data_IF_351440753756
#
_entry.id   IF_351440753756
#
_cell.length_a   1.000
_cell.length_b   1.000
_cell.length_c   1.000
_cell.angle_alpha   90.00
_cell.angle_beta   90.00
_cell.angle_gamma   90.00
#
_symmetry.space_group_name_H-M   'P 1'
#
loop_
_entity.id
_entity.type
_entity.pdbx_description
1 polymer ?
#
# COMPACT_ATOMS: atom_id res chain seq x y z
N UNK A 1 -7.05 18.30 -53.47
CA UNK A 1 -6.36 17.46 -52.44
C UNK A 1 -5.52 18.41 -51.70
N UNK A 2 -5.24 18.44 -50.68
CA UNK A 2 -4.47 18.30 -49.49
C UNK A 2 -4.82 19.90 -48.40
N UNK A 3 -5.35 19.45 -47.63
CA UNK A 3 -6.16 20.32 -45.91
C UNK A 3 -6.84 19.13 -44.71
N UNK A 4 -6.47 17.74 -45.07
CA UNK A 4 -6.67 16.74 -44.34
C UNK A 4 -5.78 16.01 -43.81
N UNK A 5 -4.57 16.58 -43.01
CA UNK A 5 -3.26 15.73 -42.41
C UNK A 5 -3.03 16.60 -41.06
N UNK A 6 -3.64 17.36 -40.43
CA UNK A 6 -2.86 18.47 -39.22
C UNK A 6 -3.82 18.20 -38.38
N UNK A 7 -4.45 17.74 -37.93
CA UNK A 7 -5.49 17.16 -36.34
C UNK A 7 -5.06 15.78 -36.01
N UNK A 8 -4.56 15.51 -36.11
CA UNK A 8 -4.59 13.91 -35.29
C UNK A 8 -3.07 14.27 -34.87
N UNK A 9 -2.14 14.98 -34.78
CA UNK A 9 -0.71 15.00 -34.34
C UNK A 9 -1.30 15.77 -32.51
N UNK A 10 -2.05 16.38 -32.39
CA UNK A 10 -2.56 17.31 -31.27
C UNK A 10 -3.23 16.87 -30.34
N UNK A 11 -3.80 15.59 -30.30
CA UNK A 11 -4.57 14.77 -29.68
C UNK A 11 -3.48 13.56 -28.84
N UNK A 12 -2.14 13.24 -29.50
CA UNK A 12 -1.18 12.05 -29.08
C UNK A 12 -0.24 13.05 -27.88
N UNK A 13 -0.21 14.44 -28.52
CA UNK A 13 0.40 15.16 -27.01
C UNK A 13 0.03 15.29 -25.21
N UNK A 14 -1.49 14.98 -25.13
CA UNK A 14 -2.11 15.29 -24.39
C UNK A 14 -2.42 14.30 -23.10
N UNK A 15 -2.38 12.61 -23.91
CA UNK A 15 -2.20 11.58 -23.29
C UNK A 15 -1.18 11.37 -22.30
N UNK A 16 -0.46 12.51 -22.02
CA UNK A 16 0.35 12.05 -20.67
C UNK A 16 -0.21 11.76 -19.29
N UNK A 17 -0.26 10.92 -18.61
CA UNK A 17 -1.04 10.45 -17.96
C UNK A 17 -0.26 10.93 -16.48
N UNK A 18 -0.87 11.99 -16.55
CA UNK A 18 -1.24 12.70 -15.46
C UNK A 18 -1.02 12.25 -13.72
N UNK A 19 0.28 11.68 -13.70
CA UNK A 19 0.66 10.69 -12.27
C UNK A 19 0.81 11.64 -11.52
N UNK A 20 -0.62 11.27 -10.34
CA UNK A 20 -0.21 11.99 -8.97
C UNK A 20 0.62 12.24 -8.67
N UNK A 21 1.01 13.35 -8.17
CA UNK A 21 2.07 13.95 -7.45
C UNK A 21 1.87 13.84 -5.92
N UNK A 22 1.90 12.92 -5.08
CA UNK A 22 1.74 13.37 -3.58
C UNK A 22 2.77 13.63 -3.18
N UNK A 23 2.50 14.65 -2.10
CA UNK A 23 3.81 15.46 -1.49
C UNK A 23 4.45 14.78 -0.44
N UNK A 24 3.50 13.45 0.35
CA UNK A 24 4.30 12.83 1.27
C UNK A 24 4.48 11.30 1.12
N UNK A 25 5.59 10.76 1.84
CA UNK A 25 6.03 9.43 1.63
C UNK A 25 6.45 8.68 2.71
N UNK A 26 5.95 7.62 2.59
CA UNK A 26 6.03 6.40 4.03
C UNK A 26 7.04 5.56 3.38
N UNK A 27 8.59 5.21 3.81
CA UNK A 27 9.22 3.90 3.10
C UNK A 27 9.86 3.28 3.78
N UNK A 28 9.77 2.02 3.53
CA UNK A 28 10.22 0.86 4.61
C UNK A 28 11.14 -0.23 3.47
N UNK A 29 12.19 -0.53 2.97
CA UNK A 29 12.43 -1.60 2.51
C UNK A 29 13.46 -2.80 3.44
N UNK A 30 13.38 -2.41 5.35
CA UNK A 30 12.96 -4.13 6.05
C UNK A 30 15.05 -3.75 6.59
N UNK A 31 15.49 -3.31 5.39
CA UNK A 31 17.20 -3.83 5.69
C UNK A 31 17.71 -3.26 7.15
N UNK A 32 16.58 -2.68 7.93
CA UNK A 32 17.03 -2.00 9.24
C UNK A 32 16.58 -3.49 10.25
N UNK A 33 16.31 -4.51 9.85
CA UNK A 33 15.89 -5.41 10.38
C UNK A 33 14.64 -5.19 11.60
N UNK A 34 13.96 -4.14 11.61
CA UNK A 34 12.87 -3.53 11.91
C UNK A 34 11.72 -3.58 12.02
N UNK A 35 10.46 -3.82 12.29
CA UNK A 35 9.41 -2.83 12.06
C UNK A 35 8.63 -1.41 12.33
N UNK A 36 9.36 -0.80 12.56
CA UNK A 36 9.19 0.64 13.30
C UNK A 36 8.04 1.21 12.11
N UNK A 37 6.94 1.77 13.15
CA UNK A 37 5.91 1.73 12.41
C UNK A 37 4.76 1.27 11.74
N UNK A 38 5.08 -0.44 11.79
CA UNK A 38 4.14 -1.02 11.36
C UNK A 38 2.90 -1.51 13.10
N UNK A 39 2.06 -1.99 12.45
CA UNK A 39 1.16 -2.87 13.44
C UNK A 39 0.51 -3.79 12.81
N UNK A 40 0.56 -5.27 13.34
CA UNK A 40 -0.34 -5.84 12.79
C UNK A 40 -1.63 -5.97 13.58
N UNK A 41 -2.77 -6.35 12.33
CA UNK A 41 -4.06 -6.30 12.85
C UNK A 41 -4.78 -7.64 12.41
N UNK A 42 -5.78 -7.88 12.49
CA UNK A 42 -6.47 -9.67 12.34
C UNK A 42 -7.89 -8.71 11.19
N UNK A 43 -8.55 -9.88 10.89
CA UNK A 43 -8.88 -9.32 9.77
C UNK A 43 -10.75 -10.33 10.59
N UNK A 44 -10.85 -10.51 11.42
CA UNK A 44 -11.69 -10.90 11.89
C UNK A 44 -11.67 -10.52 14.11
N UNK A 45 -12.71 -10.73 14.62
CA UNK A 45 -12.72 -10.61 15.83
C UNK A 45 -11.91 -11.66 16.65
N UNK A 46 -12.31 -13.33 16.06
CA UNK A 46 -11.52 -14.12 16.22
C UNK A 46 -10.05 -15.01 15.59
N UNK A 47 -9.82 -13.77 15.01
CA UNK A 47 -8.97 -13.96 14.27
C UNK A 47 -7.19 -14.00 14.89
N UNK A 48 -6.18 -14.87 14.04
CA UNK A 48 -4.93 -14.26 15.14
C UNK A 48 -4.45 -12.71 14.61
N UNK A 49 -3.47 -12.28 14.65
CA UNK A 49 -2.28 -11.18 13.79
C UNK A 49 -0.89 -11.56 12.67
N UNK A 50 -1.32 -13.04 12.70
CA UNK A 50 -0.19 -13.28 11.69
C UNK A 50 1.08 -13.79 12.07
N UNK A 51 2.11 -14.14 11.83
CA UNK A 51 3.46 -14.36 11.91
C UNK A 51 4.37 -13.56 11.24
N UNK A 52 4.19 -12.11 11.43
CA UNK A 52 5.28 -11.31 10.88
C UNK A 52 6.40 -10.70 11.58
N UNK A 53 7.75 -10.77 10.55
CA UNK A 53 9.00 -10.62 11.14
C UNK A 53 9.66 -10.31 9.54
N UNK A 54 10.64 -9.87 10.44
CA UNK A 54 11.73 -9.49 9.13
C UNK A 54 12.99 -10.30 9.72
N UNK A 55 13.54 -10.70 7.92
CA UNK A 55 14.39 -11.72 8.19
C UNK A 55 15.05 -11.36 7.09
N UNK A 56 16.47 -11.05 6.98
CA UNK A 56 17.73 -10.78 6.02
C UNK A 56 17.33 -9.48 5.29
N UNK A 57 16.36 -8.32 6.00
CA UNK A 57 16.05 -7.28 5.11
C UNK A 57 15.00 -7.30 4.48
N UNK A 58 14.20 -8.72 4.16
CA UNK A 58 12.95 -8.97 4.05
C UNK A 58 11.85 -9.38 4.93
N UNK A 59 10.38 -8.46 4.78
CA UNK A 59 9.22 -8.40 5.67
C UNK A 59 8.73 -10.30 5.25
N UNK A 60 8.43 -10.76 5.99
CA UNK A 60 8.02 -12.26 6.03
C UNK A 60 6.51 -12.50 6.62
N UNK A 61 5.45 -13.20 6.32
CA UNK A 61 4.20 -14.09 6.76
C UNK A 61 3.92 -15.33 6.24
N UNK A 62 4.05 -16.44 7.16
CA UNK A 62 3.81 -17.79 6.95
C UNK A 62 3.30 -18.40 8.14
N UNK A 63 2.36 -17.59 8.87
CA UNK A 63 1.34 -17.99 9.45
C UNK A 63 0.04 -19.20 9.05
N UNK A 64 0.28 -19.62 7.69
CA UNK A 64 -0.71 -20.73 7.55
C UNK A 64 -2.45 -20.35 7.15
N UNK A 65 -2.84 -19.30 7.54
CA UNK A 65 -4.31 -19.03 7.40
C UNK A 65 -4.76 -18.02 7.04
N UNK A 66 -5.89 -17.04 6.64
CA UNK A 66 -5.79 -16.13 6.12
C UNK A 66 -6.25 -14.59 6.56
N UNK A 67 -5.59 -13.92 5.50
CA UNK A 67 -6.21 -12.27 5.90
C UNK A 67 -5.10 -11.48 6.65
N UNK A 68 -3.85 -12.10 7.31
CA UNK A 68 -3.38 -11.28 7.88
C UNK A 68 -2.96 -10.28 7.23
N UNK A 69 -2.97 -8.70 8.25
CA UNK A 69 -2.82 -7.42 7.62
C UNK A 69 -1.45 -6.73 8.70
N UNK A 70 -0.34 -6.10 7.82
CA UNK A 70 0.25 -5.25 8.42
C UNK A 70 0.29 -4.16 8.43
N UNK A 71 0.10 -3.21 8.77
CA UNK A 71 -0.68 -1.99 8.70
C UNK A 71 0.41 -0.52 9.10
N UNK A 72 0.96 0.22 8.19
CA UNK A 72 0.96 1.45 8.63
C UNK A 72 0.59 2.20 9.42
N UNK A 73 1.14 2.07 10.87
CA UNK A 73 0.49 3.18 11.73
C UNK A 73 0.48 4.44 11.47
N UNK A 74 -0.44 5.12 11.97
CA UNK A 74 -0.72 6.47 12.33
C UNK A 74 -1.21 7.15 11.40
N UNK A 75 -1.10 6.85 9.65
CA UNK A 75 -1.62 7.06 8.52
C UNK A 75 -2.84 6.59 8.34
N UNK A 76 -3.75 7.27 8.59
CA UNK A 76 -5.13 7.15 8.31
C UNK A 76 -5.54 8.01 6.86
N UNK A 77 -5.61 7.28 6.11
CA UNK A 77 -4.95 8.35 4.91
C UNK A 77 -6.84 7.86 3.29
N UNK A 78 -6.69 8.94 3.05
CA UNK A 78 -8.04 9.09 2.16
C UNK A 78 -7.69 8.63 0.28
N UNK A 79 -7.12 10.11 0.16
CA UNK A 79 -6.43 9.13 -1.60
C UNK A 79 -4.52 9.06 -1.31
N UNK A 80 -4.36 7.81 -1.62
CA UNK A 80 -3.31 7.01 -2.08
C UNK A 80 -2.62 6.13 -2.78
N UNK A 81 -1.57 6.31 -2.58
CA UNK A 81 -0.70 5.37 -3.51
C UNK A 81 0.29 4.43 -2.45
N UNK A 82 0.16 2.73 -2.56
CA UNK A 82 0.88 1.82 -1.84
C UNK A 82 1.26 0.91 -2.95
N UNK A 83 2.42 0.85 -2.97
CA UNK A 83 3.47 0.01 -3.73
C UNK A 83 4.06 -0.96 -2.62
N UNK A 84 4.61 -2.15 -3.58
CA UNK A 84 5.64 -3.31 -2.67
C UNK A 84 5.90 -4.26 -3.35
N UNK A 85 6.85 -4.77 -3.45
CA UNK A 85 7.43 -5.67 -3.66
C UNK A 85 7.01 -7.06 -3.06
N UNK A 86 6.55 -8.35 -3.94
CA UNK A 86 5.75 -9.12 -3.14
C UNK A 86 6.28 -10.57 -4.12
N UNK A 87 6.98 -11.36 -3.54
CA UNK A 87 7.28 -12.66 -3.60
C UNK A 87 6.38 -13.80 -3.25
N UNK A 88 5.17 -14.64 -3.72
CA UNK A 88 4.69 -15.24 -3.24
C UNK A 88 5.16 -16.41 -2.69
N UNK A 89 4.55 -16.90 -1.61
CA UNK A 89 4.75 -18.68 -1.15
C UNK A 89 4.01 -19.69 -2.13
N UNK A 90 4.01 -21.17 -1.77
CA UNK A 90 3.58 -22.38 -2.22
C UNK A 90 2.07 -21.64 -1.43
N UNK A 91 1.43 -22.00 -2.46
CA UNK A 91 -0.18 -21.41 -2.08
C UNK A 91 -0.85 -20.95 -1.00
N UNK A 92 0.03 -19.81 -1.39
CA UNK A 92 -0.18 -18.18 -0.41
C UNK A 92 -0.48 -17.59 -1.56
N UNK A 93 -1.25 -16.12 -1.22
CA UNK A 93 -1.61 -15.20 -1.31
C UNK A 93 -1.53 -14.01 -1.04
N UNK A 94 -1.05 -12.90 -1.72
CA UNK A 94 -0.23 -11.72 -0.81
C UNK A 94 -0.98 -10.32 -1.86
N UNK A 95 -1.29 -9.19 -1.26
CA UNK A 95 -1.37 -7.79 -1.63
C UNK A 95 -1.20 -6.94 -0.82
N UNK A 96 -2.13 -6.03 -0.94
CA UNK A 96 -2.29 -4.66 -0.64
C UNK A 96 -3.25 -4.63 0.05
N UNK A 97 -3.72 -4.10 1.20
CA UNK A 97 -4.77 -3.69 2.51
C UNK A 97 -4.91 -2.08 2.29
N UNK A 98 -6.00 -1.41 1.95
CA UNK A 98 -6.27 0.01 1.66
C UNK A 98 -7.59 -0.06 2.75
N UNK A 99 -7.74 1.50 3.60
CA UNK A 99 -8.80 1.82 3.80
C UNK A 99 -9.23 0.82 5.00
N UNK A 100 -8.35 0.34 5.70
CA UNK A 100 -8.61 -0.44 7.15
C UNK A 100 -8.49 0.27 8.25
N UNK A 101 -9.81 0.23 8.85
CA UNK A 101 -10.50 0.94 9.51
C UNK A 101 -10.26 0.10 10.84
N UNK A 102 -11.00 -1.10 11.03
CA UNK A 102 -11.58 -2.06 11.99
C UNK A 102 -11.42 -3.63 11.64
N UNK A 103 -11.55 -4.56 12.58
CA UNK A 103 -11.89 -5.59 11.48
C UNK A 103 -12.96 -6.07 10.75
N UNK A 104 -13.84 -5.20 10.46
CA UNK A 104 -15.15 -5.35 10.13
C UNK A 104 -15.01 -4.17 8.99
N UNK A 105 -14.33 -3.01 8.51
CA UNK A 105 -14.02 -2.68 7.45
C UNK A 105 -12.58 -2.52 6.69
N UNK A 106 -12.60 -2.88 6.06
CA UNK A 106 -11.41 -2.51 4.77
C UNK A 106 -11.94 -3.37 3.73
N UNK A 107 -10.52 -2.77 2.68
CA UNK A 107 -10.45 -3.16 1.41
C UNK A 107 -9.02 -4.05 1.29
N UNK A 108 -9.14 -5.02 0.84
CA UNK A 108 -7.83 -6.03 0.19
C UNK A 108 -7.64 -6.25 -1.30
N UNK A 109 -7.14 -5.93 -1.59
CA UNK A 109 -6.58 -6.44 -3.21
C UNK A 109 -5.40 -7.07 -2.99
N UNK A 110 -5.78 -8.75 -3.83
CA UNK A 110 -4.76 -10.02 -3.30
C UNK A 110 -4.53 -10.23 -4.90
N UNK A 111 -3.34 -11.16 -5.17
CA UNK A 111 -2.85 -11.98 -6.05
C UNK A 111 -3.15 -13.38 -5.59
N UNK A 112 -3.83 -14.33 -6.08
CA UNK A 112 -3.62 -15.69 -6.38
C UNK A 112 -3.29 -16.49 -7.19
N UNK A 113 -2.02 -16.82 -7.16
CA UNK A 113 -1.30 -17.35 -8.03
C UNK A 113 -1.39 -18.50 -8.57
N UNK A 114 -1.94 -19.35 -7.76
CA UNK A 114 -2.21 -21.10 -8.24
C UNK A 114 -3.61 -20.76 -8.88
N UNK A 115 -4.60 -19.69 -8.59
CA UNK A 115 -5.87 -19.51 -8.51
C UNK A 115 -5.98 -18.85 -10.26
N UNK A 116 -4.98 -18.18 -10.55
CA UNK A 116 -4.35 -17.15 -11.80
C UNK A 116 -5.21 -16.17 -11.24
N UNK A 117 -6.17 -15.81 -10.37
CA UNK A 117 -6.87 -14.53 -9.84
C UNK A 117 -6.37 -13.30 -9.38
N UNK A 118 -6.64 -12.39 -9.94
CA UNK A 118 -6.59 -11.17 -8.97
C UNK A 118 -8.21 -11.33 -8.12
N UNK A 119 -8.45 -10.64 -6.78
CA UNK A 119 -9.22 -10.70 -6.06
C UNK A 119 -9.33 -9.48 -4.83
N UNK A 120 -10.60 -8.83 -5.44
CA UNK A 120 -10.41 -7.72 -4.22
C UNK A 120 -11.58 -8.23 -3.34
N UNK A 121 -11.17 -7.79 -2.14
CA UNK A 121 -12.10 -8.23 -0.82
C UNK A 121 -12.70 -6.63 -0.28
N UNK A 122 -14.24 -6.44 -0.08
CA UNK A 122 -14.79 -5.61 0.27
C UNK A 122 -15.18 -5.96 1.92
N UNK A 123 -14.95 -5.54 2.95
CA UNK A 123 -15.46 -5.61 4.08
C UNK A 123 -16.20 -4.23 4.91
N UNK A 124 -17.33 -4.55 4.54
CA UNK A 124 -18.25 -3.22 5.49
C UNK A 124 -19.07 -3.69 6.63
N UNK A 125 -18.90 -3.46 7.71
CA UNK A 125 -19.48 -4.54 9.08
C UNK A 125 -19.30 -5.54 9.02
N UNK A 126 -20.25 -7.07 9.30
CA UNK A 126 -20.39 -8.15 9.18
C UNK A 126 -20.62 -8.12 7.92
N UNK A 127 -20.35 -7.77 6.87
CA UNK A 127 -21.12 -8.06 5.46
C UNK A 127 -19.22 -8.21 4.58
N UNK A 128 -19.55 -8.94 3.79
CA UNK A 128 -17.74 -8.86 2.66
C UNK A 128 -17.99 -9.75 1.52
N UNK A 129 -17.63 -8.57 0.14
CA UNK A 129 -18.03 -8.90 -0.81
C UNK A 129 -16.70 -9.27 -1.57
N UNK A 130 -16.77 -10.04 -2.08
CA UNK A 130 -15.60 -10.24 -3.21
C UNK A 130 -15.85 -10.17 -5.09
N UNK A 131 -15.01 -9.60 -5.16
CA UNK A 131 -15.06 -9.51 -6.60
C UNK A 131 -13.48 -10.51 -7.20
N UNK A 132 -13.90 -11.04 -8.03
CA UNK A 132 -12.95 -11.78 -8.83
C UNK A 132 -12.60 -11.21 -10.36
N UNK A 133 -11.67 -11.19 -10.57
CA UNK A 133 -11.34 -10.78 -12.27
C UNK A 133 -10.04 -12.02 -13.08
N UNK A 134 -10.71 -12.46 -13.58
CA UNK A 134 -9.36 -13.30 -14.31
C UNK A 134 -8.48 -12.08 -15.21
N UNK A 135 -7.39 -12.73 -14.50
CA UNK A 135 -6.03 -11.87 -15.06
C UNK A 135 -5.25 -12.83 -15.75
N UNK A 136 -4.79 -13.01 -16.92
CA UNK A 136 -4.13 -14.04 -17.34
C UNK A 136 -2.59 -13.98 -16.60
N UNK A 137 -2.57 -14.26 -15.50
CA UNK A 137 -1.11 -14.69 -14.94
C UNK A 137 -0.83 -16.02 -14.65
N UNK A 138 -0.82 -16.18 -16.14
CA UNK A 138 0.05 -17.59 -16.75
C UNK A 138 1.66 -17.44 -16.85
N UNK A 139 1.77 -16.54 -16.00
CA UNK A 139 3.23 -16.74 -16.12
C UNK A 139 3.73 -16.29 -14.41
N UNK A 140 2.91 -16.01 -13.48
CA UNK A 140 3.36 -15.81 -12.20
C UNK A 140 3.81 -17.50 -11.22
N UNK A 141 5.37 -17.58 -11.04
CA UNK A 141 5.81 -17.84 -10.55
C UNK A 141 5.75 -17.72 -9.19
N UNK A 142 5.15 -18.87 -8.12
CA UNK A 142 5.49 -18.69 -6.99
C UNK A 142 6.58 -18.93 -6.29
N UNK A 143 7.81 -18.61 -5.37
CA UNK A 143 8.78 -18.71 -4.88
C UNK A 143 9.83 -18.13 -5.92
N UNK A 144 10.09 -17.34 -6.81
CA UNK A 144 11.40 -17.31 -7.27
C UNK A 144 11.27 -15.67 -8.15
N UNK A 145 10.59 -15.51 -8.27
CA UNK A 145 10.07 -14.13 -8.94
C UNK A 145 9.46 -12.97 -7.74
N UNK A 146 9.88 -11.65 -7.86
CA UNK A 146 9.11 -10.40 -7.05
C UNK A 146 8.51 -9.72 -8.14
N UNK A 147 7.38 -9.51 -7.61
CA UNK A 147 6.89 -8.54 -8.55
C UNK A 147 6.29 -7.62 -7.69
N UNK A 148 6.13 -5.84 -9.12
CA UNK A 148 5.75 -4.97 -7.96
C UNK A 148 4.64 -4.57 -7.95
N UNK A 149 3.34 -4.86 -7.08
CA UNK A 149 1.82 -4.24 -6.52
C UNK A 149 1.75 -3.18 -6.30
N UNK A 150 0.92 -2.55 -6.92
CA UNK A 150 0.70 -0.70 -6.81
C UNK A 150 -0.99 -0.87 -6.71
N UNK A 151 -1.16 -0.31 -5.72
CA UNK A 151 -3.09 0.49 -5.78
C UNK A 151 -2.76 1.65 -5.77
N UNK A 152 -3.67 2.56 -6.47
CA UNK A 152 -3.66 4.05 -6.26
C UNK A 152 -5.56 4.25 -6.04
N UNK A 153 -5.55 4.96 -4.82
CA UNK A 153 -6.85 5.29 -4.65
C UNK A 153 -7.66 6.69 -4.90
N UNK A 154 -8.67 6.56 -5.26
CA UNK A 154 -9.65 7.87 -5.31
C UNK A 154 -10.53 7.50 -4.13
N UNK A 155 -10.86 8.06 -3.13
CA UNK A 155 -11.66 7.89 -2.08
C UNK A 155 -13.33 8.67 -2.24
N UNK A 156 -13.08 9.78 -3.14
CA UNK A 156 -14.33 9.98 -3.90
C UNK A 156 -14.57 9.47 -5.00
N UNK A 157 -14.54 8.82 -5.61
CA UNK A 157 -15.04 8.25 -6.29
C UNK A 157 -14.90 6.58 -6.30
N UNK A 158 -14.10 5.85 -5.20
CA UNK A 158 -13.88 4.72 -5.47
C UNK A 158 -12.91 3.80 -5.68
N UNK A 159 -12.70 4.85 -6.68
CA UNK A 159 -11.49 4.47 -7.67
C UNK A 159 -10.58 3.46 -7.37
N UNK A 160 -9.68 2.22 -7.46
CA UNK A 160 -9.08 1.28 -6.60
C UNK A 160 -8.31 1.08 -8.29
N UNK A 161 -7.01 2.11 -8.58
CA UNK A 161 -6.41 1.38 -10.13
C UNK A 161 -5.52 0.36 -9.49
N UNK A 162 -5.47 -0.58 -10.55
CA UNK A 162 -4.59 -1.64 -9.72
C UNK A 162 -2.83 -1.93 -10.94
N UNK A 163 -1.99 -1.89 -10.60
CA UNK A 163 -0.76 -2.55 -11.16
C UNK A 163 -0.04 -3.36 -10.87
N UNK A 164 0.64 -4.23 -11.51
CA UNK A 164 1.76 -4.87 -11.65
C UNK A 164 2.40 -4.85 -12.38
N UNK A 165 3.94 -4.83 -11.98
CA UNK A 165 5.00 -4.57 -12.52
C UNK A 165 4.65 -3.13 -13.74
N UNK A 166 4.50 -2.47 -12.96
CA UNK A 166 3.86 -1.05 -13.29
C UNK A 166 2.88 -1.19 -14.60
N UNK A 167 2.50 -2.03 -15.58
CA UNK A 167 1.83 -2.18 -16.12
C UNK A 167 0.42 -1.67 -15.43
N UNK A 168 -0.67 -1.44 -16.15
CA UNK A 168 -2.21 -0.84 -15.51
C UNK A 168 -2.57 -2.14 -15.79
N UNK A 169 -3.52 -3.17 -14.82
CA UNK A 169 -3.92 -4.19 -14.82
C UNK A 169 -5.51 -4.24 -15.19
N UNK A 170 -6.03 -3.10 -13.54
CA UNK A 170 -7.58 -2.52 -14.18
C UNK A 170 -7.93 -1.75 -12.64
N UNK A 171 -9.57 -1.17 -13.30
CA UNK A 171 -9.83 -0.25 -12.16
C UNK A 171 -11.10 -0.88 -11.50
N UNK A 172 -11.40 -1.05 -9.88
CA UNK A 172 -11.96 -1.32 -8.97
C UNK A 172 -12.95 -0.29 -8.43
N UNK A 173 -13.92 0.10 -8.55
CA UNK A 173 -14.99 0.47 -7.79
C UNK A 173 -15.43 0.38 -6.74
N UNK A 174 -14.95 0.56 -5.59
CA UNK A 174 -15.44 0.26 -4.11
C UNK A 174 -16.52 1.06 -3.71
N UNK A 175 -17.30 -0.37 -3.37
CA UNK A 175 -19.23 0.03 -2.93
C UNK A 175 -19.33 0.35 -1.30
N UNK A 176 -17.66 0.03 -0.70
CA UNK A 176 -17.94 0.38 0.64
C UNK A 176 -17.93 2.46 0.62
N UNK A 177 -18.65 2.99 2.00
CA UNK A 177 -18.04 4.07 1.85
C UNK A 177 -17.17 4.50 2.95
N UNK A 178 -16.70 3.84 3.26
CA UNK A 178 -15.68 4.04 4.42
C UNK A 178 -14.22 3.68 3.92
N UNK A 179 -13.97 4.67 3.05
CA UNK A 179 -12.64 5.04 2.31
C UNK A 179 -11.46 6.11 2.59
N UNK A 180 -11.48 6.03 4.37
CA UNK A 180 -10.38 6.85 5.45
C UNK A 180 -9.77 5.49 5.78
N UNK A 181 -8.68 5.20 5.88
CA UNK A 181 -8.69 4.18 7.02
C UNK A 181 -6.41 3.71 6.84
N UNK A 182 -5.98 2.79 7.37
CA UNK A 182 -5.20 2.57 7.25
C UNK A 182 -4.40 1.66 6.05
N UNK A 183 -3.08 1.66 5.60
CA UNK A 183 -3.18 0.69 4.16
C UNK A 183 -1.95 0.05 4.69
N UNK A 184 -1.50 -0.96 3.63
CA UNK A 184 0.15 -1.58 3.96
C UNK A 184 -0.64 -3.11 3.49
N UNK A 185 -0.42 -4.33 4.19
CA UNK A 185 0.14 -5.88 3.11
C UNK A 185 -1.14 -6.45 3.83
N UNK A 186 -1.28 -7.48 2.77
CA UNK A 186 -1.91 -8.53 3.62
C UNK A 186 -1.23 -10.00 2.85
N UNK A 187 -1.54 -11.12 3.55
CA UNK A 187 -1.12 -12.24 3.34
C UNK A 187 -2.02 -13.58 3.77
N UNK A 188 -2.11 -14.26 3.05
CA UNK A 188 -2.42 -15.86 3.70
C UNK A 188 -2.25 -17.10 2.94
N UNK A 189 -2.64 -17.94 3.83
CA UNK A 189 -2.08 -19.43 3.51
C UNK A 189 -0.87 -19.29 3.96
N UNK A 190 0.18 -20.21 2.32
CA UNK A 190 1.44 -20.21 2.57
C UNK A 190 2.09 -18.94 2.93
N UNK A 191 1.54 -18.16 2.41
CA UNK A 191 1.98 -16.24 3.14
C UNK A 191 2.73 -15.61 1.86
N UNK A 192 3.33 -15.02 2.16
CA UNK A 192 4.43 -14.23 1.52
C UNK A 192 5.63 -12.97 1.99
N UNK A 193 6.46 -12.80 1.23
CA UNK A 193 7.50 -12.07 1.28
C UNK A 193 7.32 -10.65 0.55
N UNK A 194 7.75 -9.31 1.47
CA UNK A 194 7.45 -7.98 1.03
C UNK A 194 8.83 -7.39 1.22
N UNK A 195 9.02 -6.33 0.33
CA UNK A 195 9.73 -5.06 0.37
C UNK A 195 9.45 -4.05 -0.10
N UNK A 196 10.44 -3.08 -0.12
CA UNK A 196 10.47 -1.77 -0.56
C UNK A 196 8.95 -1.44 -0.90
N UNK A 197 8.51 -1.09 0.41
CA UNK A 197 7.17 -0.45 0.81
C UNK A 197 7.23 0.64 0.55
N UNK A 198 6.13 1.15 -0.09
CA UNK A 198 5.94 3.01 -0.18
C UNK A 198 4.62 3.16 -0.21
N UNK A 199 4.49 4.06 0.35
CA UNK A 199 3.20 4.44 0.70
C UNK A 199 2.72 6.29 0.63
N UNK A 200 2.05 6.88 -0.50
CA UNK A 200 2.52 8.38 -0.71
C UNK A 200 0.94 8.70 -0.61
N UNK A 201 0.67 9.73 -0.27
CA UNK A 201 -0.56 10.90 0.00
C UNK A 201 0.17 11.81 0.16
N UNK A 202 -0.76 12.80 -0.15
CA UNK A 202 -0.82 14.52 0.26
C UNK A 202 -0.93 14.77 1.53
N UNK A 203 -1.75 13.79 2.51
CA UNK A 203 -1.61 13.88 3.88
C UNK A 203 -0.23 13.49 4.52
N UNK A 204 0.44 13.22 3.91
CA UNK A 204 1.82 12.44 4.39
C UNK A 204 2.70 13.90 5.02
N UNK A 205 2.79 13.92 6.18
CA UNK A 205 3.85 15.19 6.02
C UNK A 205 5.47 14.63 6.70
N UNK A 206 6.34 14.51 5.71
CA UNK A 206 7.65 13.94 5.88
C UNK A 206 8.35 14.15 6.93
N UNK A 207 9.73 14.12 7.76
CA UNK A 207 10.37 14.66 8.30
C UNK A 207 10.84 15.96 8.35
N UNK A 208 11.20 16.37 9.09
CA UNK A 208 11.92 18.03 9.44
C UNK A 208 13.16 17.99 8.60
N UNK A 209 13.54 18.35 7.53
CA UNK A 209 14.85 19.24 6.69
C UNK A 209 15.52 19.48 7.74
N UNK A 210 15.49 20.56 8.86
CA UNK A 210 15.94 21.76 9.55
C UNK A 210 15.21 21.59 10.92
N UNK A 211 16.34 22.33 11.65
CA UNK A 211 16.34 22.60 12.90
C UNK A 211 14.84 23.50 13.21
N UNK A 212 15.05 24.71 12.55
CA UNK A 212 13.92 25.44 12.15
C UNK A 212 12.58 25.04 12.20
N UNK A 213 12.31 23.76 11.39
CA UNK A 213 10.97 23.27 11.51
C UNK A 213 10.51 22.56 12.74
N UNK A 214 11.38 22.71 13.60
CA UNK A 214 11.00 21.86 14.97
C UNK A 214 10.48 22.46 16.01
N UNK A 215 10.86 23.94 15.78
CA UNK A 215 10.59 25.13 16.42
C UNK A 215 9.16 25.35 16.41
N UNK A 216 8.97 26.44 17.59
CA UNK A 216 7.35 27.01 17.99
C UNK A 216 6.13 25.75 17.51
N UNK A 217 5.83 24.58 17.83
CA UNK A 217 5.38 24.04 17.75
C UNK A 217 5.19 23.21 16.31
N UNK A 218 5.43 23.82 15.37
CA UNK A 218 5.31 23.36 13.82
C UNK A 218 6.47 21.61 13.68
N UNK A 219 7.11 20.80 14.87
CA UNK A 219 7.51 19.83 15.18
C UNK A 219 5.79 18.89 15.20
N UNK A 220 4.69 19.35 15.37
CA UNK A 220 3.50 18.21 15.28
C UNK A 220 2.75 18.39 13.95
N UNK A 221 3.51 19.32 13.34
CA UNK A 221 2.52 19.33 11.86
C UNK A 221 3.47 17.72 10.80
N UNK A 222 4.41 17.35 11.36
CA UNK A 222 5.07 15.65 10.50
C UNK A 222 4.25 14.96 11.42
N UNK A 223 4.07 14.05 10.84
CA UNK A 223 3.73 12.93 10.56
C UNK A 223 4.22 11.63 10.71
N UNK A 224 5.34 11.58 10.23
CA UNK A 224 6.03 10.75 9.36
C UNK A 224 8.06 11.16 9.72
N UNK A 225 8.38 10.78 10.54
CA UNK A 225 7.59 10.24 12.19
C UNK A 225 7.19 11.31 13.23
N UNK A 226 6.00 10.77 13.73
CA UNK A 226 5.60 11.70 14.35
C UNK A 226 6.27 12.11 15.98
N UNK A 227 6.21 13.34 16.13
CA UNK A 227 7.43 13.50 17.27
C UNK A 227 6.64 13.86 18.64
N UNK A 228 6.64 13.75 19.89
CA UNK A 228 6.29 13.67 21.15
C UNK A 228 6.00 15.35 21.59
N UNK A 229 7.25 15.94 21.15
CA UNK A 229 7.80 17.33 21.88
C UNK A 229 8.75 17.50 20.68
N UNK A 230 9.34 18.83 20.72
CA UNK A 230 10.41 19.77 20.07
C UNK A 230 11.95 18.89 20.16
N UNK A 231 12.31 18.16 21.46
CA UNK A 231 12.95 18.09 22.28
C UNK A 231 13.63 16.82 21.01
N UNK A 232 12.55 15.33 20.99
CA UNK A 232 12.36 14.53 19.70
C UNK A 232 12.71 14.81 18.82
N UNK A 233 11.90 15.99 18.37
CA UNK A 233 12.05 16.63 16.78
C UNK A 233 13.74 16.83 16.38
N UNK A 234 13.84 17.35 17.79
CA UNK A 234 15.57 18.03 16.81
C UNK A 234 16.53 16.67 17.26
N UNK A 235 16.20 15.76 18.12
CA UNK A 235 17.19 14.74 18.16
C UNK A 235 17.23 13.93 17.24
N UNK A 236 15.77 13.54 16.62
CA UNK A 236 16.06 13.20 15.26
C UNK A 236 16.72 13.38 14.42
N UNK A 237 16.70 14.67 14.03
CA UNK A 237 17.63 15.51 13.06
C UNK A 237 19.26 14.84 13.09
N UNK A 238 19.20 15.68 14.39
CA UNK A 238 20.91 15.28 15.14
C UNK A 238 21.31 14.09 14.43
N UNK A 239 20.13 13.30 14.61
CA UNK A 239 20.99 11.72 13.95
C UNK A 239 21.03 10.77 12.70
N UNK A 240 20.30 11.59 11.72
CA UNK A 240 20.36 11.29 10.65
C UNK A 240 20.46 12.66 9.68
N UNK A 241 21.15 13.96 10.10
CA UNK A 241 21.53 14.45 9.09
C UNK A 241 23.19 14.61 8.97
N UNK A 242 23.65 13.72 9.24
CA UNK A 242 25.27 13.71 9.78
C UNK A 242 25.94 11.91 9.25
#
# INVERSE_FOLDING_TARGET
MKKICLVIVLVILFGLAVTPAYAGKFFDNFNDEDTIGWISAKPCTWCSLGNWRVTDGVLIEDNGRDHYKFLVGNYSLSDQSVETKILFHDNGYAGITVWYIDENNWIDVLIYPDANILRVIESEGTAQRYDYYDYPLTSISTRTIWYTMRVETNSLSGELAIYLNDVYILTHIATTSNRIGLSGLNSGNGGGSFDDFTLTSDSIVGPPIGRVQCKNSSWKTFNNPAFKNQGDCVSYLEKHQF
#
